data_IF_611667078082
#
_entry.id   IF_611667078082
#
_cell.length_a   1.000
_cell.length_b   1.000
_cell.length_c   1.000
_cell.angle_alpha   90.00
_cell.angle_beta   90.00
_cell.angle_gamma   90.00
#
_symmetry.space_group_name_H-M   'P 1'
#
loop_
_entity.id
_entity.type
_entity.pdbx_description
1 polymer ?
#
# COMPACT_ATOMS: atom_id res chain seq x y z
N UNK A 1 6.85 6.68 -17.17
CA UNK A 1 6.71 5.21 -17.47
C UNK A 1 6.26 4.32 -17.03
N UNK A 2 5.20 3.82 -17.27
CA UNK A 2 4.64 2.60 -16.03
C UNK A 2 5.89 1.45 -16.41
N UNK A 3 5.79 1.40 -15.14
CA UNK A 3 7.03 -0.29 -15.08
C UNK A 3 6.14 -1.02 -16.41
N UNK A 4 6.67 -1.84 -17.30
CA UNK A 4 5.80 -3.26 -17.63
C UNK A 4 6.25 -4.48 -17.28
N UNK A 5 6.77 -4.83 -15.85
CA UNK A 5 7.66 -5.57 -15.79
C UNK A 5 7.18 -6.10 -14.10
N UNK A 6 7.76 -6.64 -13.52
CA UNK A 6 8.03 -6.94 -12.27
C UNK A 6 8.48 -6.09 -11.51
N UNK A 7 7.74 -5.39 -9.85
CA UNK A 7 8.24 -4.29 -9.37
C UNK A 7 9.63 -4.75 -8.70
N UNK A 8 9.44 -6.08 -8.11
CA UNK A 8 10.42 -6.41 -7.28
C UNK A 8 11.78 -7.09 -8.21
N UNK A 9 11.50 -7.79 -9.00
CA UNK A 9 12.41 -8.08 -9.69
C UNK A 9 13.37 -6.96 -10.81
N UNK A 10 12.90 -5.83 -10.93
CA UNK A 10 13.39 -4.89 -11.46
C UNK A 10 14.34 -4.09 -10.61
N UNK A 11 13.92 -3.73 -9.26
CA UNK A 11 14.49 -3.33 -8.16
C UNK A 11 15.83 -4.34 -7.92
N UNK A 12 16.01 -5.77 -7.77
CA UNK A 12 16.91 -6.28 -7.72
C UNK A 12 17.92 -6.13 -8.82
N UNK A 13 17.21 -6.29 -9.94
CA UNK A 13 18.39 -6.27 -10.99
C UNK A 13 19.31 -4.55 -11.10
N UNK A 14 18.22 -3.94 -10.73
CA UNK A 14 18.69 -2.78 -10.49
C UNK A 14 20.06 -2.90 -9.26
N UNK A 15 19.77 -3.01 -8.30
CA UNK A 15 20.66 -3.43 -6.68
C UNK A 15 22.08 -3.69 -7.63
N UNK A 16 22.11 -5.28 -8.57
CA UNK A 16 22.90 -5.68 -8.71
C UNK A 16 23.70 -5.07 -9.95
N UNK A 17 22.56 -3.50 -10.85
CA UNK A 17 23.53 -3.62 -11.97
C UNK A 17 24.33 -2.20 -11.39
N UNK A 18 23.60 -1.37 -9.84
CA UNK A 18 24.49 -0.42 -9.19
C UNK A 18 26.22 -1.07 -8.45
N UNK A 19 26.08 -1.85 -8.35
CA UNK A 19 27.18 -3.03 -7.86
C UNK A 19 27.73 -3.78 -8.52
N UNK A 20 27.90 -3.77 -9.77
CA UNK A 20 28.13 -4.87 -11.01
C UNK A 20 28.64 -6.57 -10.17
N UNK A 21 26.76 -6.51 -9.31
CA UNK A 21 27.16 -8.25 -8.41
C UNK A 21 26.17 -8.74 -9.58
N UNK A 22 27.63 -10.13 -10.02
CA UNK A 22 26.74 -11.45 -10.68
C UNK A 22 25.50 -11.92 -9.88
N UNK A 23 24.76 -12.60 -10.73
CA UNK A 23 23.77 -13.20 -9.85
C UNK A 23 24.09 -14.49 -9.01
N UNK A 24 25.51 -15.08 -9.58
CA UNK A 24 25.90 -16.57 -8.89
C UNK A 24 26.41 -16.19 -7.05
N UNK A 25 26.39 -15.19 -7.20
CA UNK A 25 26.95 -14.23 -5.44
C UNK A 25 26.07 -14.25 -4.28
N UNK A 26 24.74 -13.73 -4.81
CA UNK A 26 23.99 -13.78 -4.10
C UNK A 26 22.75 -14.06 -4.78
N UNK A 27 21.73 -15.11 -4.30
CA UNK A 27 20.54 -14.87 -4.45
C UNK A 27 19.58 -14.35 -4.57
N UNK A 28 18.56 -14.06 -5.85
CA UNK A 28 17.44 -12.98 -5.53
C UNK A 28 16.36 -13.22 -4.40
N UNK A 29 16.67 -14.12 -3.71
CA UNK A 29 15.88 -14.23 -2.27
C UNK A 29 16.28 -14.21 -0.96
N UNK A 30 17.95 -13.77 -1.24
CA UNK A 30 18.79 -13.67 -0.46
C UNK A 30 18.59 -12.04 -0.65
N UNK A 31 19.51 -11.23 -1.37
CA UNK A 31 18.86 -9.62 -1.78
C UNK A 31 17.55 -9.31 -1.56
N UNK A 32 16.40 -10.11 -1.63
CA UNK A 32 14.90 -9.46 -1.58
C UNK A 32 14.50 -9.26 -0.23
N UNK A 33 15.38 -10.58 0.78
CA UNK A 33 14.73 -10.78 2.14
C UNK A 33 15.55 -9.81 2.78
N UNK A 34 17.37 -9.83 2.62
CA UNK A 34 18.17 -8.72 3.83
C UNK A 34 18.18 -7.74 3.15
N UNK A 35 18.14 -7.44 2.31
CA UNK A 35 18.77 -6.16 1.64
C UNK A 35 17.34 -5.22 1.21
N UNK A 36 16.50 -5.73 0.39
CA UNK A 36 15.76 -4.71 -0.53
C UNK A 36 14.27 -4.38 0.54
N UNK A 37 14.14 -5.17 1.35
CA UNK A 37 12.61 -5.43 2.09
C UNK A 37 13.01 -4.51 3.37
N UNK A 38 14.35 -4.40 4.07
CA UNK A 38 14.43 -3.90 5.15
C UNK A 38 14.62 -2.15 4.65
N UNK A 39 15.07 -1.95 3.50
CA UNK A 39 15.26 -0.73 2.95
C UNK A 39 13.81 -0.21 2.01
N UNK A 40 12.92 -0.80 2.13
CA UNK A 40 11.50 -0.75 1.46
C UNK A 40 11.09 0.03 2.67
N UNK A 41 11.25 -0.49 4.11
CA UNK A 41 10.13 -0.04 5.01
C UNK A 41 11.01 1.15 5.29
N UNK A 42 12.56 1.38 5.40
CA UNK A 42 13.29 2.14 5.99
C UNK A 42 12.39 3.54 5.08
N UNK A 43 12.65 3.16 4.05
CA UNK A 43 12.35 4.06 2.82
C UNK A 43 10.77 4.31 2.81
N UNK A 44 9.74 3.98 3.34
CA UNK A 44 8.34 4.05 3.39
C UNK A 44 8.20 4.60 4.43
N UNK A 45 8.64 4.43 5.41
CA UNK A 45 8.64 4.74 6.92
C UNK A 45 9.33 6.61 6.83
N UNK A 46 10.65 6.76 6.06
CA UNK A 46 10.69 7.84 5.98
C UNK A 46 9.81 9.00 4.93
N UNK A 47 9.58 8.57 4.43
CA UNK A 47 7.85 9.38 3.43
C UNK A 47 7.01 9.46 4.40
N UNK A 48 6.88 8.52 5.03
CA UNK A 48 5.36 8.64 5.72
C UNK A 48 5.57 9.82 7.01
N UNK A 49 6.86 10.04 7.75
CA UNK A 49 7.12 11.36 8.26
C UNK A 49 7.67 12.72 7.74
N UNK A 50 7.15 12.38 6.14
CA UNK A 50 7.83 13.80 5.56
C UNK A 50 5.86 14.26 5.77
N UNK A 51 5.51 15.45 6.58
CA UNK A 51 4.68 16.12 6.98
C UNK A 51 3.99 16.98 5.36
N UNK A 52 5.08 17.53 5.14
CA UNK A 52 4.54 17.87 3.91
C UNK A 52 4.12 17.55 2.49
N UNK A 53 4.40 16.13 2.53
CA UNK A 53 4.30 15.58 1.77
C UNK A 53 3.89 14.03 1.49
N UNK A 54 3.20 13.52 2.61
CA UNK A 54 3.07 12.01 2.76
C UNK A 54 2.34 11.06 1.99
N UNK A 55 3.01 9.65 1.79
CA UNK A 55 2.37 8.89 1.10
C UNK A 55 0.85 8.96 1.77
N UNK A 56 0.05 8.87 1.31
CA UNK A 56 -1.67 8.51 1.80
C UNK A 56 -2.01 7.55 0.76
N UNK A 57 -2.91 6.54 1.91
CA UNK A 57 -3.53 5.09 1.24
C UNK A 57 -5.01 5.60 1.45
N UNK A 58 -5.60 5.10 0.23
CA UNK A 58 -7.37 5.23 0.35
C UNK A 58 -7.63 3.86 0.94
N UNK A 59 -8.32 3.60 2.25
CA UNK A 59 -8.83 1.75 1.64
C UNK A 59 -10.58 2.18 2.10
N UNK A 60 -11.15 1.24 1.82
CA UNK A 60 -12.80 1.18 2.37
C UNK A 60 -12.70 0.12 3.54
N UNK A 61 -13.46 0.76 4.53
CA UNK A 61 -13.58 -0.50 5.82
C UNK A 61 -15.22 -0.45 5.62
N UNK A 62 -15.81 -1.80 6.12
CA UNK A 62 -16.88 -2.50 6.54
C UNK A 62 -17.22 -2.18 7.86
N UNK A 63 -17.66 -1.41 8.51
CA UNK A 63 -17.93 -2.10 10.26
C UNK A 63 -19.51 -2.52 10.38
N UNK A 64 -19.64 -3.40 11.17
CA UNK A 64 -20.82 -4.19 11.18
C UNK A 64 -21.64 -3.44 12.58
N UNK A 65 -22.90 -3.44 12.44
CA UNK A 65 -24.03 -3.31 13.22
C UNK A 65 -23.52 -3.36 14.48
N UNK A 66 -23.35 -3.07 15.35
CA UNK A 66 -23.20 -2.55 16.94
C UNK A 66 -21.52 -3.00 17.11
N UNK A 67 -20.60 -3.41 16.34
CA UNK A 67 -19.64 -3.14 16.74
C UNK A 67 -18.92 -2.22 16.70
N UNK A 68 -18.42 -2.81 17.94
CA UNK A 68 -17.43 -0.77 19.22
C UNK A 68 -16.26 -1.12 18.76
N UNK A 69 -15.31 -1.83 18.34
CA UNK A 69 -14.08 -1.98 17.81
C UNK A 69 -13.57 -2.76 16.63
N UNK A 70 -13.04 -2.03 15.53
CA UNK A 70 -12.36 -2.57 14.37
C UNK A 70 -11.26 -2.57 14.37
N UNK A 71 -10.47 -3.79 14.06
CA UNK A 71 -9.34 -4.21 14.08
C UNK A 71 -9.03 -3.35 12.73
N UNK A 72 -7.63 -2.70 12.80
CA UNK A 72 -7.01 -1.89 11.73
C UNK A 72 -6.01 -2.75 11.20
N UNK A 73 -5.56 -2.61 9.88
CA UNK A 73 -4.65 -3.68 9.32
C UNK A 73 -3.46 -3.16 9.67
N UNK A 74 -2.80 -4.01 10.17
CA UNK A 74 -1.15 -3.69 10.42
C UNK A 74 -0.01 -2.37 9.74
N UNK A 75 -0.48 -1.98 8.53
CA UNK A 75 0.16 -1.27 8.17
C UNK A 75 -0.42 0.07 7.68
N UNK A 76 -1.22 0.31 8.89
CA UNK A 76 -2.07 1.62 9.16
C UNK A 76 -0.79 2.20 10.76
N UNK A 77 -0.27 3.36 9.85
CA UNK A 77 0.16 4.53 10.70
C UNK A 77 -0.70 5.39 11.55
N UNK A 78 -0.67 6.60 10.23
CA UNK A 78 -1.83 7.65 11.13
C UNK A 78 -3.05 7.65 10.04
N UNK A 79 -4.48 7.68 10.82
CA UNK A 79 -5.39 7.80 10.41
C UNK A 79 -5.91 9.32 10.43
N UNK A 80 -5.71 9.93 8.95
CA UNK A 80 -6.57 11.86 9.22
C UNK A 80 -7.19 12.53 8.91
N UNK A 81 -8.13 10.98 8.13
CA UNK A 81 -9.29 11.02 7.70
C UNK A 81 -10.53 9.80 7.89
N UNK A 82 -11.63 9.91 8.08
CA UNK A 82 -12.43 9.01 8.14
C UNK A 82 -14.06 9.37 7.80
N UNK A 83 -14.26 9.12 6.75
CA UNK A 83 -15.68 9.46 5.96
C UNK A 83 -16.84 8.30 5.47
N UNK A 84 -17.56 8.56 6.07
CA UNK A 84 -18.96 7.33 5.07
C UNK A 84 -19.23 8.04 3.40
N UNK A 85 -18.89 7.39 2.56
CA UNK A 85 -19.72 7.73 1.53
C UNK A 85 -20.80 6.82 1.16
N UNK A 86 -21.55 7.53 0.44
CA UNK A 86 -22.73 6.75 -0.50
C UNK A 86 -22.48 6.10 -1.73
N UNK A 87 -23.49 5.49 -2.56
CA UNK A 87 -23.46 4.73 -3.64
C UNK A 87 -22.94 5.15 -4.44
N UNK A 88 -23.00 6.91 -4.93
CA UNK A 88 -22.50 8.10 -5.75
C UNK A 88 -20.55 8.30 -5.26
N UNK A 89 -20.41 7.95 -4.18
CA UNK A 89 -19.04 8.33 -3.82
C UNK A 89 -19.16 10.08 -3.44
N UNK A 90 -20.19 10.26 -2.61
CA UNK A 90 -20.58 11.67 -2.22
C UNK A 90 -20.16 11.40 -0.45
N UNK A 91 -19.55 12.35 0.14
CA UNK A 91 -19.23 12.07 1.59
C UNK A 91 -20.88 12.00 2.34
N UNK A 92 -21.07 11.78 2.95
CA UNK A 92 -22.51 11.52 3.86
C UNK A 92 -22.46 11.65 5.24
N UNK A 93 -21.20 11.66 5.78
CA UNK A 93 -20.58 11.96 7.50
C UNK A 93 -19.09 11.86 7.27
N UNK A 94 -18.96 12.96 8.10
CA UNK A 94 -17.35 12.99 8.54
C UNK A 94 -16.77 12.72 10.02
N UNK A 95 -15.91 11.61 10.26
CA UNK A 95 -16.17 11.02 11.77
C UNK A 95 -14.82 11.70 12.00
N UNK A 96 -14.80 12.81 13.47
CA UNK A 96 -13.53 13.54 13.76
C UNK A 96 -13.21 12.40 14.66
N UNK A 97 -11.53 12.57 15.04
CA UNK A 97 -10.96 12.44 16.04
C UNK A 97 -11.38 13.01 17.87
N UNK A 98 -11.63 11.64 18.41
CA UNK A 98 -12.24 11.93 19.69
C UNK A 98 -11.45 12.76 20.56
N UNK A 99 -12.06 13.93 21.11
CA UNK A 99 -11.51 15.27 21.86
C UNK A 99 -11.17 16.64 20.42
N UNK A 100 -11.37 16.24 19.27
CA UNK A 100 -11.67 17.71 18.78
C UNK A 100 -13.13 18.19 18.96
N UNK A 101 -13.71 19.07 19.52
CA UNK A 101 -14.55 20.04 19.93
C UNK A 101 -15.98 19.33 19.13
N UNK A 102 -16.53 18.32 18.73
CA UNK A 102 -17.49 18.43 17.85
C UNK A 102 -18.44 17.64 19.25
N UNK A 103 -19.47 18.00 20.05
CA UNK A 103 -19.87 16.85 21.35
C UNK A 103 -21.22 16.12 20.63
N UNK A 104 -21.36 16.10 19.46
CA UNK A 104 -22.77 15.63 19.06
C UNK A 104 -22.67 15.16 17.35
N UNK A 105 -21.23 15.42 16.93
CA UNK A 105 -21.60 14.67 15.42
C UNK A 105 -20.82 13.01 15.89
N UNK A 106 -20.63 12.56 14.50
CA UNK A 106 -19.76 10.97 14.27
C UNK A 106 -18.40 11.37 14.98
N UNK A 107 -17.86 10.47 15.65
CA UNK A 107 -16.55 10.27 16.06
C UNK A 107 -15.78 9.14 16.22
N UNK A 108 -14.13 8.97 15.85
CA UNK A 108 -13.67 7.97 16.22
C UNK A 108 -12.21 8.13 17.65
N UNK A 109 -11.96 7.07 17.63
CA UNK A 109 -10.75 7.37 18.51
C UNK A 109 -9.71 5.75 18.30
N UNK A 110 -8.66 5.28 18.96
CA UNK A 110 -7.88 4.04 18.85
C UNK A 110 -7.31 4.31 19.58
N UNK A 111 -7.39 2.73 19.84
CA UNK A 111 -7.32 2.17 21.58
C UNK A 111 -5.80 1.14 20.93
N UNK A 112 -4.74 0.97 20.77
CA UNK A 112 -3.45 0.32 20.25
C UNK A 112 -4.10 0.34 18.45
N UNK A 113 -4.45 -1.37 18.24
CA UNK A 113 -4.59 -1.29 16.77
C UNK A 113 -6.55 -1.77 16.78
N UNK A 114 -6.82 -1.22 17.75
CA UNK A 114 -8.46 -0.75 16.88
C UNK A 114 -8.43 0.14 16.76
N UNK A 115 -9.72 0.86 16.02
CA UNK A 115 -10.40 1.48 15.70
C UNK A 115 -11.85 1.67 16.42
N UNK A 116 -12.15 2.55 16.94
CA UNK A 116 -13.65 2.64 17.94
C UNK A 116 -14.25 3.86 16.81
N UNK A 117 -15.97 3.56 16.75
CA UNK A 117 -16.54 4.82 15.69
C UNK A 117 -17.89 4.94 17.05
N UNK A 118 -18.35 6.00 17.29
CA UNK A 118 -19.20 6.60 17.58
C UNK A 118 -20.50 7.58 16.83
N UNK A 119 -21.51 7.33 17.09
CA UNK A 119 -22.53 6.93 17.60
C UNK A 119 -21.99 5.08 17.11
N UNK A 120 -22.47 4.07 17.82
CA UNK A 120 -22.68 2.94 17.25
C UNK A 120 -23.01 2.82 16.47
N UNK A 121 -22.99 1.86 15.28
CA UNK A 121 -23.90 2.08 13.95
C UNK A 121 -25.09 0.88 14.04
N UNK A 122 -26.23 1.29 13.82
CA UNK A 122 -27.37 0.25 13.89
C UNK A 122 -27.39 -0.66 12.96
N UNK A 123 -26.89 -0.08 11.69
CA UNK A 123 -26.72 -0.95 10.45
C UNK A 123 -25.14 -1.03 10.07
N UNK A 124 -24.77 -1.77 9.11
CA UNK A 124 -23.52 -2.15 8.43
C UNK A 124 -23.17 -0.78 7.61
N UNK A 125 -21.88 0.08 8.01
CA UNK A 125 -21.71 1.34 7.57
C UNK A 125 -20.39 0.85 6.39
N UNK A 126 -20.22 1.65 5.18
CA UNK A 126 -19.16 1.82 4.44
C UNK A 126 -18.51 2.75 4.83
N UNK A 127 -16.93 3.03 5.70
CA UNK A 127 -16.40 4.13 5.52
C UNK A 127 -15.37 4.19 4.81
N UNK A 128 -14.98 5.20 4.67
CA UNK A 128 -13.26 4.86 3.87
C UNK A 128 -12.06 5.49 4.73
N UNK A 129 -11.22 5.05 5.07
CA UNK A 129 -10.19 5.63 6.01
C UNK A 129 -9.05 6.22 4.69
N UNK A 130 -8.61 7.06 5.46
CA UNK A 130 -7.54 7.86 4.13
C UNK A 130 -6.27 8.09 5.89
N UNK A 131 -4.86 7.20 5.58
CA UNK A 131 -4.24 7.26 6.16
C UNK A 131 -2.59 7.15 5.62
N UNK A 132 -1.71 7.93 6.66
CA UNK A 132 -0.43 7.36 6.41
C UNK A 132 0.39 6.26 6.47
N UNK A 133 1.03 5.34 5.53
CA UNK A 133 1.39 3.86 6.50
C UNK A 133 2.43 3.73 7.03
N UNK A 134 2.62 3.42 7.77
CA UNK A 134 3.76 2.75 9.05
C UNK A 134 5.09 2.24 8.50
N UNK A 135 4.80 1.51 7.23
CA UNK A 135 5.75 0.94 6.42
C UNK A 135 5.82 -0.79 7.00
N UNK A 136 5.48 -0.80 7.86
CA UNK A 136 5.55 -2.22 8.03
C UNK A 136 4.38 -2.76 7.05
N UNK A 137 5.19 -3.48 5.62
CA UNK A 137 4.93 -3.92 4.61
C UNK A 137 5.39 -5.06 4.24
N UNK A 138 4.74 -6.44 3.83
CA UNK A 138 5.99 -7.45 3.15
C UNK A 138 5.69 -7.55 1.30
N UNK A 139 6.50 -7.17 0.82
CA UNK A 139 6.13 -7.25 -0.71
C UNK A 139 6.41 -8.92 -0.81
N UNK A 140 5.42 -9.13 -2.02
CA UNK A 140 6.39 -10.60 -2.83
C UNK A 140 5.72 -10.60 -4.14
N UNK A 141 6.16 -11.46 -4.28
CA UNK A 141 5.84 -12.16 -6.09
C UNK A 141 5.97 -13.52 -5.84
N UNK A 142 5.01 -14.51 -6.44
CA UNK A 142 4.99 -15.39 -6.93
C UNK A 142 4.40 -16.13 -8.34
N UNK A 143 4.48 -17.55 -8.81
CA UNK A 143 3.71 -18.12 -9.74
C UNK A 143 2.60 -18.94 -9.83
N UNK A 144 2.23 -19.35 -9.26
CA UNK A 144 1.40 -20.10 -8.67
C UNK A 144 -0.11 -19.16 -7.64
N UNK A 145 -0.52 -18.17 -7.93
CA UNK A 145 -1.53 -17.64 -7.34
C UNK A 145 -2.97 -18.69 -8.16
N UNK A 146 -3.77 -18.51 -7.22
CA UNK A 146 -4.69 -19.12 -7.57
C UNK A 146 -6.43 -18.68 -7.77
N UNK A 147 -6.79 -17.74 -8.89
CA UNK A 147 -7.70 -17.03 -9.24
C UNK A 147 -8.96 -17.48 -9.04
N UNK A 148 -10.20 -16.76 -8.49
CA UNK A 148 -11.75 -17.69 -8.38
C UNK A 148 -12.19 -17.25 -9.51
N UNK A 149 -13.24 -17.94 -9.31
CA UNK A 149 -14.25 -18.04 -10.66
C UNK A 149 -14.64 -17.29 -10.51
N UNK A 150 -14.76 -15.78 -9.91
CA UNK A 150 -15.63 -14.55 -10.30
C UNK A 150 -14.58 -13.82 -10.88
N UNK A 151 -13.04 -14.37 -10.71
CA UNK A 151 -12.50 -13.66 -11.38
C UNK A 151 -12.31 -12.08 -9.92
N UNK A 152 -12.62 -12.02 -9.22
CA UNK A 152 -12.35 -10.94 -7.84
C UNK A 152 -11.35 -11.50 -6.59
N UNK A 153 -11.20 -12.89 -6.50
CA UNK A 153 -9.74 -12.72 -5.58
C UNK A 153 -9.48 -13.84 -5.87
N UNK A 154 -8.29 -13.52 -5.37
CA UNK A 154 -6.80 -14.35 -5.38
C UNK A 154 -6.62 -15.66 -4.02
N UNK A 155 -6.02 -16.41 -3.93
CA UNK A 155 -5.45 -17.34 -3.28
C UNK A 155 -4.26 -16.97 -3.22
N UNK A 156 -3.05 -16.73 -2.39
CA UNK A 156 -1.79 -16.09 -2.44
C UNK A 156 -1.46 -17.35 -1.70
N UNK A 157 0.31 -17.53 -2.96
CA UNK A 157 1.25 -18.71 -2.92
C UNK A 157 2.05 -18.61 -1.34
N UNK A 158 1.39 -19.70 -0.91
CA UNK A 158 2.19 -20.16 0.67
C UNK A 158 4.08 -20.12 0.61
N UNK A 159 4.30 -20.25 -0.64
CA UNK A 159 5.49 -19.64 -1.02
C UNK A 159 6.24 -19.31 -1.94
N UNK A 160 6.22 -17.70 -1.24
CA UNK A 160 6.39 -16.77 -2.91
C UNK A 160 7.58 -16.94 -3.02
N UNK A 161 7.87 -16.76 -4.44
CA UNK A 161 9.64 -16.90 -5.61
C UNK A 161 10.29 -15.82 -5.01
N UNK A 162 9.60 -14.56 -4.49
CA UNK A 162 10.48 -13.54 -3.47
C UNK A 162 9.76 -12.70 -2.68
N UNK A 163 10.23 -12.60 -1.47
CA UNK A 163 9.60 -11.65 -0.39
C UNK A 163 9.16 -12.69 0.50
N UNK A 164 8.47 -12.56 1.07
CA UNK A 164 7.61 -12.51 2.32
C UNK A 164 6.17 -12.56 2.05
N UNK A 165 5.28 -13.38 2.74
CA UNK A 165 3.89 -13.70 2.59
C UNK A 165 3.47 -13.11 3.70
N UNK A 166 2.65 -11.89 4.04
CA UNK A 166 2.24 -11.78 5.52
C UNK A 166 0.84 -11.98 5.59
N UNK A 167 0.60 -12.96 6.65
CA UNK A 167 -0.52 -13.78 7.12
C UNK A 167 -1.33 -13.04 8.46
N UNK A 168 -0.86 -11.33 8.60
CA UNK A 168 -2.22 -11.12 9.21
C UNK A 168 -3.34 -10.56 8.57
N UNK A 169 -4.26 -10.79 9.28
CA UNK A 169 -5.43 -9.54 8.53
C UNK A 169 -5.28 -8.43 8.14
N UNK A 170 -6.01 -8.25 6.84
CA UNK A 170 -5.29 -7.06 6.55
C UNK A 170 -4.06 -6.49 6.02
N UNK A 171 -3.47 -7.16 6.22
CA UNK A 171 -2.28 -6.68 5.97
C UNK A 171 -1.48 -6.15 4.27
N UNK A 172 -2.68 -6.49 3.08
CA UNK A 172 -2.18 -6.35 1.90
C UNK A 172 -3.43 -5.41 1.65
N UNK A 173 -4.38 -4.78 2.57
CA UNK A 173 -5.65 -3.94 2.15
C UNK A 173 -4.72 -2.58 1.90
N UNK A 174 -5.47 -2.33 0.55
CA UNK A 174 -5.13 -0.43 0.18
C UNK A 174 -3.68 -1.33 -0.80
N UNK A 175 -3.04 -1.92 -1.13
CA UNK A 175 -1.86 -2.21 -1.66
C UNK A 175 -2.10 -2.19 -2.97
N UNK A 176 -1.82 -2.68 -3.86
CA UNK A 176 -1.37 -2.96 -5.29
C UNK A 176 -0.87 -4.19 -5.80
N UNK A 177 -2.16 -5.09 -6.00
CA UNK A 177 -1.84 -6.48 -6.85
C UNK A 177 -1.29 -6.13 -8.26
N UNK A 178 -0.45 -6.98 -8.70
CA UNK A 178 -0.20 -6.91 -10.09
C UNK A 178 -0.19 -8.41 -10.91
N UNK A 179 -1.06 -8.30 -12.08
CA UNK A 179 -1.23 -9.86 -12.52
C UNK A 179 -0.48 -9.68 -13.53
N UNK A 180 0.97 -10.93 -13.82
CA UNK A 180 2.07 -10.83 -14.25
C UNK A 180 1.47 -11.85 -15.70
N UNK A 181 2.48 -11.63 -17.08
CA UNK A 181 2.13 -12.68 -17.90
C UNK A 181 2.97 -14.05 -17.46
N UNK A 182 2.69 -15.28 -17.76
CA UNK A 182 3.54 -16.40 -17.60
C UNK A 182 4.84 -16.30 -18.38
N UNK A 183 5.87 -16.43 -17.84
CA UNK A 183 6.66 -16.65 -18.83
C UNK A 183 7.69 -15.42 -19.24
N UNK A 184 6.94 -14.23 -18.49
CA UNK A 184 7.65 -12.94 -19.17
C UNK A 184 7.40 -12.08 -18.32
N UNK A 185 7.15 -11.76 -17.04
CA UNK A 185 6.98 -10.98 -15.72
C UNK A 185 6.70 -9.58 -16.21
N UNK A 186 5.22 -9.62 -17.55
CA UNK A 186 5.11 -8.24 -18.09
C UNK A 186 3.89 -8.19 -17.46
N UNK A 187 3.30 -7.06 -17.18
CA UNK A 187 2.45 -6.49 -16.12
C UNK A 187 1.18 -6.68 -17.15
N UNK A 188 0.12 -7.44 -17.04
CA UNK A 188 -1.33 -7.99 -17.64
C UNK A 188 -2.08 -6.82 -17.07
N UNK A 189 -2.21 -6.43 -15.47
CA UNK A 189 -3.27 -5.76 -15.09
C UNK A 189 -2.73 -5.43 -13.67
N UNK A 190 -3.44 -4.68 -13.09
CA UNK A 190 -3.53 -3.81 -12.11
C UNK A 190 -4.70 -3.67 -11.16
N UNK A 191 -4.39 -4.05 -9.89
CA UNK A 191 -5.98 -3.94 -8.98
C UNK A 191 -5.50 -3.41 -7.52
N UNK A 192 -6.07 -2.05 -6.81
CA UNK A 192 -5.97 -2.11 -5.62
C UNK A 192 -6.73 -3.72 -4.90
N UNK A 193 -6.31 -4.45 -3.85
CA UNK A 193 -6.51 -4.77 -2.89
C UNK A 193 -7.60 -4.33 -1.81
N UNK A 194 -9.16 -4.63 -1.89
CA UNK A 194 -9.93 -4.28 -0.65
C UNK A 194 -9.95 -4.69 0.68
N UNK A 195 -9.64 -6.09 0.39
CA UNK A 195 -9.41 -6.95 1.63
C UNK A 195 -8.44 -8.10 1.29
N UNK A 196 -7.81 -8.39 2.34
CA UNK A 196 -6.87 -9.79 2.79
C UNK A 196 -7.32 -10.35 3.65
N UNK A 197 -7.64 -11.10 4.29
CA UNK A 197 -8.26 -12.47 5.09
C UNK A 197 -6.88 -13.77 4.83
N UNK A 198 -7.03 -14.20 5.97
CA UNK A 198 -5.95 -15.17 6.52
C UNK A 198 -6.97 -16.07 7.69
N UNK A 199 -6.85 -18.03 7.27
CA UNK A 199 -7.75 -18.45 7.53
C UNK A 199 -6.81 -19.25 7.46
N UNK A 200 -6.99 -20.25 9.10
CA UNK A 200 -5.97 -21.84 9.48
C UNK A 200 -7.17 -22.93 8.62
N UNK A 201 -6.62 -23.87 7.19
CA UNK A 201 -6.71 -24.43 6.44
C UNK A 201 -6.66 -26.27 7.05
N UNK A 202 -6.02 -26.45 8.13
CA UNK A 202 -5.00 -27.14 9.45
C UNK A 202 -3.92 -26.74 9.96
N UNK A 203 -3.54 -28.00 10.38
CA UNK A 203 -2.59 -27.59 11.84
C UNK A 203 -1.50 -26.91 10.80
N UNK A 204 -0.97 -25.75 11.21
CA UNK A 204 0.17 -25.18 10.83
C UNK A 204 0.00 -24.65 9.72
N UNK A 205 -1.27 -24.92 8.59
CA UNK A 205 -1.44 -24.99 7.28
C UNK A 205 -2.47 -22.77 7.51
N UNK A 206 -1.72 -21.87 7.30
CA UNK A 206 -2.43 -20.91 6.83
C UNK A 206 -2.86 -20.58 5.29
N UNK A 207 -3.99 -20.10 4.86
CA UNK A 207 -4.39 -19.48 3.72
C UNK A 207 -4.70 -18.51 3.67
N UNK A 208 -4.16 -17.57 2.35
CA UNK A 208 -4.37 -16.02 2.28
C UNK A 208 -4.71 -15.73 0.57
N UNK A 209 -5.82 -14.65 1.20
CA UNK A 209 -6.68 -14.21 0.13
C UNK A 209 -7.01 -13.30 0.04
N UNK A 210 -6.50 -12.39 -0.93
CA UNK A 210 -6.41 -11.22 -1.55
C UNK A 210 -8.35 -10.92 -1.89
N UNK A 211 -8.80 -9.69 -1.99
CA UNK A 211 -10.15 -9.43 -2.79
C UNK A 211 -9.80 -7.99 -3.47
N UNK A 212 -10.31 -8.00 -4.33
CA UNK A 212 -10.01 -6.73 -5.39
C UNK A 212 -11.32 -5.85 -5.79
N UNK A 213 -11.21 -4.50 -6.45
CA UNK A 213 -12.61 -3.74 -6.99
C UNK A 213 -13.07 -3.91 -8.18
N UNK A 214 -12.09 -4.59 -9.33
CA UNK A 214 -12.54 -4.71 -9.99
C UNK A 214 -12.40 -5.98 -10.55
N UNK A 215 -12.99 -7.35 -11.42
CA UNK A 215 -12.96 -8.43 -11.71
C UNK A 215 -11.72 -8.79 -12.85
N UNK A 216 -10.67 -9.95 -12.71
CA UNK A 216 -9.72 -10.28 -12.95
C UNK A 216 -10.24 -10.20 -14.87
N UNK A 217 -10.00 -9.95 -16.31
CA UNK A 217 -10.03 -10.10 -17.46
C UNK A 217 -9.40 -11.11 -18.19
N UNK A 218 -9.40 -12.19 -17.53
CA UNK A 218 -8.21 -13.24 -18.10
C UNK A 218 -8.57 -14.63 -17.41
N UNK A 219 -7.71 -15.72 -17.95
CA UNK A 219 -7.81 -16.99 -17.93
C UNK A 219 -7.52 -17.54 -16.64
N UNK A 220 -8.58 -17.55 -15.80
CA UNK A 220 -8.69 -18.37 -14.01
C UNK A 220 -7.98 -19.37 -13.54
N UNK A 221 -6.46 -19.78 -14.53
CA UNK A 221 -5.78 -20.70 -14.05
C UNK A 221 -5.10 -19.97 -13.19
N UNK A 222 -3.70 -20.89 -12.47
CA UNK A 222 -2.67 -20.32 -11.86
C UNK A 222 -2.02 -19.02 -12.89
N UNK A 223 -2.10 -18.01 -12.15
CA UNK A 223 -1.13 -16.77 -12.29
C UNK A 223 -0.12 -16.07 -11.56
N UNK A 224 0.96 -15.59 -12.43
CA UNK A 224 1.73 -15.13 -12.14
C UNK A 224 1.23 -13.51 -11.40
N UNK A 225 1.87 -13.13 -9.98
CA UNK A 225 1.47 -11.80 -9.36
C UNK A 225 2.37 -11.20 -8.41
N UNK A 226 2.53 -10.25 -8.10
CA UNK A 226 3.33 -10.01 -6.68
C UNK A 226 2.38 -8.81 -6.26
N UNK A 227 2.48 -8.34 -4.85
CA UNK A 227 1.73 -7.64 -3.74
C UNK A 227 2.66 -6.57 -3.67
N UNK A 228 2.69 -5.26 -3.69
CA UNK A 228 3.81 -4.54 -3.53
C UNK A 228 2.70 -2.94 -3.14
N UNK A 229 3.44 -2.04 -2.09
CA UNK A 229 2.60 -0.75 -1.77
C UNK A 229 2.29 -0.05 -2.98
N UNK A 230 1.24 0.83 -2.23
CA UNK A 230 0.72 1.75 -3.38
C UNK A 230 1.25 2.55 -3.61
N UNK A 231 1.67 3.38 -4.82
CA UNK A 231 2.75 4.32 -5.32
C UNK A 231 4.16 3.66 -5.61
N UNK A 232 4.33 2.30 -5.70
CA UNK A 232 5.69 1.30 -5.63
C UNK A 232 6.44 1.76 -6.66
N UNK A 233 5.81 2.49 -7.92
CA UNK A 233 6.64 3.53 -8.79
C UNK A 233 7.21 4.42 -9.16
N UNK A 234 6.59 5.18 -7.75
CA UNK A 234 7.53 6.47 -7.18
C UNK A 234 8.48 5.70 -6.56
N UNK A 235 8.44 4.88 -6.14
CA UNK A 235 9.83 4.11 -4.69
C UNK A 235 10.86 3.32 -6.04
N UNK A 236 10.62 3.06 -6.64
CA UNK A 236 11.72 2.03 -7.24
C UNK A 236 13.13 2.64 -7.67
N UNK A 237 13.13 3.42 -8.00
CA UNK A 237 14.36 4.49 -7.54
C UNK A 237 15.29 4.53 -6.46
N UNK A 238 14.71 4.75 -5.35
CA UNK A 238 14.63 5.54 -3.96
C UNK A 238 15.23 4.32 -3.51
N UNK A 239 14.33 2.70 -3.52
CA UNK A 239 14.68 1.43 -2.98
C UNK A 239 15.52 1.10 -3.84
N UNK A 240 15.83 0.97 -4.86
CA UNK A 240 17.24 0.23 -5.72
C UNK A 240 18.17 0.92 -4.86
N UNK A 241 18.09 2.12 -4.98
CA UNK A 241 19.61 2.88 -4.33
C UNK A 241 20.21 3.09 -3.10
N UNK A 242 19.01 3.15 -2.29
CA UNK A 242 19.01 2.28 -0.77
C UNK A 242 19.78 0.66 -0.60
N UNK A 243 19.35 0.32 -1.24
CA UNK A 243 19.39 -0.95 -1.14
C UNK A 243 20.77 -1.65 -1.39
N UNK A 244 21.01 -0.89 -2.87
CA UNK A 244 22.38 -1.34 -3.09
C UNK A 244 23.47 -0.14 -2.06
N UNK A 245 23.16 0.83 -1.62
CA UNK A 245 23.88 1.09 -0.30
C UNK A 245 23.97 0.83 0.90
N UNK A 246 23.19 -0.35 1.17
CA UNK A 246 23.39 -1.31 2.35
C UNK A 246 24.36 -2.68 1.64
N UNK A 247 23.72 -3.10 0.89
CA UNK A 247 24.78 -4.08 -0.14
C UNK A 247 26.45 -3.72 -0.15
N UNK A 248 26.28 -2.45 -0.64
CA UNK A 248 27.86 -2.24 -0.72
C UNK A 248 28.51 -2.04 0.46
N UNK A 249 27.68 -1.03 1.93
CA UNK A 249 28.59 -1.65 3.05
C UNK A 249 28.52 -3.31 3.24
N UNK A 250 27.60 -3.76 2.88
CA UNK A 250 28.54 -5.26 3.42
C UNK A 250 29.36 -5.95 2.64
N UNK A 251 29.80 -5.10 1.19
CA UNK A 251 30.77 -5.95 0.57
C UNK A 251 32.16 -4.79 0.24
N UNK A 252 32.18 -4.04 1.38
CA UNK A 252 33.57 -2.77 1.88
C UNK A 252 33.77 -2.47 0.20
N UNK A 253 33.14 -1.67 -0.22
CA UNK A 253 32.88 -0.76 -1.54
C UNK A 253 33.76 0.12 -1.48
N UNK A 254 34.52 0.93 -2.38
CA UNK A 254 35.21 1.66 -2.24
C UNK A 254 34.67 3.19 -2.49
N UNK A 255 34.88 4.43 -1.80
CA UNK A 255 34.62 5.19 -0.90
C UNK A 255 33.98 6.18 -2.26
N UNK A 256 34.51 5.98 -3.64
CA UNK A 256 33.99 6.78 -4.31
C UNK A 256 32.57 6.37 -5.17
N UNK A 257 32.49 4.75 -5.22
CA UNK A 257 31.16 4.32 -5.44
C UNK A 257 30.07 4.49 -4.39
N UNK A 258 30.35 4.48 -2.93
CA UNK A 258 29.55 4.90 -1.90
C UNK A 258 28.96 6.48 -2.39
N UNK A 259 30.10 7.00 -2.31
CA UNK A 259 29.81 8.38 -3.20
C UNK A 259 28.64 8.35 -3.87
N UNK A 260 28.79 8.03 -5.39
CA UNK A 260 27.82 7.70 -6.68
C UNK A 260 26.97 7.25 -5.67
N UNK A 261 26.43 6.16 -4.89
CA UNK A 261 25.02 5.44 -4.77
C UNK A 261 24.68 6.37 -3.74
N UNK A 262 25.19 7.14 -2.55
CA UNK A 262 24.37 8.31 -2.15
C UNK A 262 24.02 9.58 -2.45
N UNK A 263 24.76 9.79 -3.92
CA UNK A 263 24.11 10.84 -4.66
C UNK A 263 22.80 10.51 -5.40
N UNK A 264 22.82 8.94 -5.55
CA UNK A 264 21.26 8.66 -6.02
C UNK A 264 20.74 8.54 -5.34
N UNK A 265 20.79 7.99 -4.47
CA UNK A 265 19.64 7.72 -3.56
C UNK A 265 18.74 9.44 -2.62
N UNK A 266 19.94 10.41 -2.79
CA UNK A 266 19.51 12.19 -2.69
C UNK A 266 18.37 12.48 -4.01
N UNK A 267 19.13 11.89 -4.62
CA UNK A 267 18.34 12.42 -6.11
C UNK A 267 17.10 11.57 -6.46
N UNK A 268 16.79 10.49 -5.99
CA UNK A 268 15.51 9.70 -5.54
C UNK A 268 14.53 9.94 -4.86
N UNK A 269 15.29 10.57 -3.94
CA UNK A 269 14.15 11.15 -2.54
C UNK A 269 13.88 12.49 -2.79
N UNK A 270 14.51 13.27 -3.44
CA UNK A 270 14.15 14.60 -4.47
C UNK A 270 13.17 14.36 -5.34
N UNK A 271 13.34 13.49 -6.20
CA UNK A 271 12.31 13.22 -7.31
C UNK A 271 10.46 12.76 -6.83
N UNK A 272 10.99 11.83 -5.40
CA UNK A 272 9.61 11.43 -5.07
C UNK A 272 9.10 12.70 -4.18
N UNK A 273 9.39 13.34 -3.59
CA UNK A 273 9.19 14.68 -2.98
C UNK A 273 8.66 15.74 -3.97
N UNK A 274 9.38 15.81 -5.18
CA UNK A 274 8.45 16.67 -6.06
C UNK A 274 7.58 15.68 -6.98
N UNK A 275 7.42 14.58 -6.82
CA UNK A 275 5.88 14.20 -7.85
C UNK A 275 4.63 14.15 -6.71
N UNK A 276 5.78 14.01 -5.45
CA UNK A 276 4.52 14.28 -4.80
C UNK A 276 3.71 15.32 -4.37
N UNK A 277 4.52 16.54 -4.38
CA UNK A 277 4.44 17.98 -4.55
C UNK A 277 3.78 18.18 -5.40
N UNK A 278 3.62 17.73 -6.58
CA UNK A 278 3.17 17.56 -8.38
C UNK A 278 1.91 17.24 -8.00
N UNK A 279 1.66 15.70 -7.09
CA UNK A 279 0.32 15.18 -7.49
C UNK A 279 -0.37 16.08 -5.86
N UNK A 280 -0.42 16.56 -4.92
CA UNK A 280 -1.00 17.70 -4.15
C UNK A 280 -1.48 18.68 -4.59
N UNK A 281 -0.56 19.03 -5.72
CA UNK A 281 -0.93 20.56 -6.35
C UNK A 281 -1.99 20.16 -7.20
N UNK A 282 -1.63 18.80 -8.07
CA UNK A 282 -3.36 18.60 -8.73
C UNK A 282 -4.27 17.76 -8.00
N UNK A 283 -4.27 17.68 -6.91
CA UNK A 283 -5.53 17.70 -5.78
C UNK A 283 -6.28 18.71 -6.19
N UNK A 284 -7.64 18.75 -6.58
CA UNK A 284 -8.00 19.92 -6.78
C UNK A 284 -8.19 20.43 -5.04
N UNK A 285 -8.33 21.46 -5.12
CA UNK A 285 -8.77 22.02 -3.55
C UNK A 285 -9.75 21.89 -2.58
N UNK A 286 -10.86 20.79 -3.12
CA UNK A 286 -11.81 20.12 -2.94
C UNK A 286 -11.78 19.84 -1.72
N UNK A 287 -10.32 20.04 -1.00
CA UNK A 287 -11.28 20.11 0.51
C UNK A 287 -11.41 21.43 1.12
N UNK A 288 -12.03 21.93 0.13
CA UNK A 288 -13.08 23.41 0.47
C UNK A 288 -13.75 22.33 1.01
N UNK A 289 -14.11 23.32 2.25
CA UNK A 289 -14.49 23.29 3.02
C UNK A 289 -16.24 23.84 2.65
N UNK A 290 -17.06 23.32 1.74
CA UNK A 290 -18.62 23.93 1.34
C UNK A 290 -19.72 23.54 2.14
N UNK A 291 -19.63 25.15 2.89
CA UNK A 291 -20.97 24.74 4.07
C UNK A 291 -22.36 24.98 2.98
N UNK A 292 -22.94 24.11 3.27
CA UNK A 292 -24.55 23.85 2.15
C UNK A 292 -25.51 24.24 3.58
N UNK A 293 -26.03 25.58 2.96
CA UNK A 293 -27.27 26.14 3.76
C UNK A 293 -27.15 25.76 5.02
N UNK A 294 -26.97 26.69 6.29
CA UNK A 294 -27.47 27.28 7.10
C UNK A 294 -27.76 25.73 8.02
N UNK A 295 -27.05 24.87 7.73
CA UNK A 295 -27.14 23.29 8.70
C UNK A 295 -25.94 22.99 8.89
N UNK A 296 -24.81 23.30 9.67
CA UNK A 296 -23.49 23.12 10.16
C UNK A 296 -23.02 21.71 9.60
N UNK A 297 -23.32 21.22 8.29
CA UNK A 297 -23.06 20.01 7.41
C UNK A 297 -21.96 20.50 6.85
N UNK A 298 -20.95 20.07 6.73
CA UNK A 298 -19.69 20.36 5.93
C UNK A 298 -19.57 18.99 5.25
N UNK A 299 -20.01 19.26 4.03
CA UNK A 299 -19.78 18.35 2.71
C UNK A 299 -18.59 18.18 1.57
N UNK A 300 -17.69 17.23 2.01
CA UNK A 300 -16.51 16.99 1.52
C UNK A 300 -16.64 16.47 -0.24
N UNK A 301 -16.10 17.05 -1.34
CA UNK A 301 -16.68 16.45 -2.51
C UNK A 301 -15.09 16.50 -2.65
N UNK A 302 -15.07 14.70 -3.01
CA UNK A 302 -13.67 14.34 -3.88
C UNK A 302 -14.13 14.82 -4.94
N UNK A 303 -13.61 15.94 -5.38
CA UNK A 303 -13.88 16.72 -6.39
C UNK A 303 -13.54 16.01 -7.68
N UNK A 304 -13.91 15.31 -9.22
CA UNK A 304 -13.10 15.16 -9.93
C UNK A 304 -13.71 16.36 -11.01
N UNK A 305 -12.49 17.40 -10.66
CA UNK A 305 -12.47 18.46 -11.95
C UNK A 305 -11.72 18.03 -12.85
N UNK A 306 -12.64 17.71 -14.05
CA UNK A 306 -12.56 17.51 -15.69
C UNK A 306 -11.83 18.99 -15.69
N UNK A 307 -10.58 18.43 -15.94
CA UNK A 307 -10.19 19.49 -17.56
C UNK A 307 -10.02 19.26 -18.50
#
# INVERSE_FOLDING_TARGET
MHSTGSFLNTVIERVRGYLDEPSSKYSNDFLMRNVVMPEMVNVLSRLSLNFDNPIVIRQAITIASGTEYYQLPPNVGEIFMLVQLDENNIVTADYKPQGQHHPTGPNWSIEGNLLSVRPLPDKAINLVMFYIPNGDFLPHYATDGAMASDGKSLTLSASPTLGALDTRPGAYAGATLRILKQGSNTMLQERIIDSHTAYNTGPGLVQTRVAFDAPYNGALSSVNYEIVPQGFQSLMQCVSAASAINLAVMKDVTAKKMQFLQIEYRKALKTIGDNLSYMQMRKPKSYQKYTVDNQDRHIYTLGSERV
#
